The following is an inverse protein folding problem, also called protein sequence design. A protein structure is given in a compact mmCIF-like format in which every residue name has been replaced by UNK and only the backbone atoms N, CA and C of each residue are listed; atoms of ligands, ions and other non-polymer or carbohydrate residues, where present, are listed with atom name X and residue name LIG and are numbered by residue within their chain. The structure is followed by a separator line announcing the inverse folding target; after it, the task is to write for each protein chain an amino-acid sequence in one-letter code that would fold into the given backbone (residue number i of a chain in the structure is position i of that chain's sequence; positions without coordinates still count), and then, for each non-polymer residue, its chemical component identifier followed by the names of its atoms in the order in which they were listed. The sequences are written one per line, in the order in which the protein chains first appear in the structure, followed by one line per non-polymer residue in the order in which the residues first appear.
data_IF_250032327942
#
_entry.id   IF_250032327942
#
_cell.length_a   1.000
_cell.length_b   1.000
_cell.length_c   1.000
_cell.angle_alpha   90.00
_cell.angle_beta   90.00
_cell.angle_gamma   90.00
#
_symmetry.space_group_name_H-M   'P 1'
#
loop_
_entity.id
_entity.type
_entity.pdbx_description
1 polymer ?
#
# COMPACT_ATOMS: atom_id res chain seq x y z
N UNK A 1 -64.60 -21.84 -26.34
CA UNK A 1 -63.57 -22.86 -26.25
C UNK A 1 -62.53 -22.11 -26.39
N UNK A 2 -61.42 -22.36 -26.22
CA UNK A 2 -59.86 -21.97 -26.69
C UNK A 2 -59.40 -22.70 -27.45
N UNK A 3 -59.05 -22.08 -28.80
CA UNK A 3 -58.31 -22.81 -29.37
C UNK A 3 -57.27 -22.94 -28.99
N UNK A 4 -56.92 -24.21 -29.01
CA UNK A 4 -56.06 -25.23 -28.67
C UNK A 4 -54.69 -24.94 -29.79
N UNK A 5 -54.74 -25.20 -30.89
CA UNK A 5 -53.90 -25.06 -31.89
C UNK A 5 -53.35 -24.01 -31.97
N UNK A 6 -53.99 -22.42 -31.68
CA UNK A 6 -53.27 -21.20 -31.98
C UNK A 6 -52.42 -21.19 -30.48
N UNK A 7 -53.24 -21.78 -29.47
CA UNK A 7 -52.35 -21.11 -28.28
C UNK A 7 -51.20 -22.28 -28.49
N UNK A 8 -50.87 -23.79 -28.90
CA UNK A 8 -50.00 -24.21 -28.97
C UNK A 8 -49.06 -23.67 -30.32
N UNK A 9 -49.44 -23.04 -31.56
CA UNK A 9 -48.52 -22.19 -32.00
C UNK A 9 -47.83 -21.63 -31.37
N UNK A 10 -48.37 -20.74 -30.84
CA UNK A 10 -47.50 -19.17 -30.31
C UNK A 10 -46.77 -19.67 -29.07
N UNK A 11 -47.15 -20.63 -28.37
CA UNK A 11 -46.23 -21.12 -27.05
C UNK A 11 -45.23 -21.64 -28.02
N UNK A 12 -45.24 -22.86 -29.11
CA UNK A 12 -44.20 -22.98 -29.93
C UNK A 12 -42.97 -21.78 -30.21
N UNK A 13 -43.82 -20.78 -31.18
CA UNK A 13 -43.18 -19.88 -32.11
C UNK A 13 -42.52 -18.82 -30.95
N UNK A 14 -42.67 -18.56 -29.07
CA UNK A 14 -42.19 -17.98 -28.48
C UNK A 14 -41.03 -18.66 -27.64
N UNK A 15 -41.33 -19.95 -27.51
CA UNK A 15 -40.11 -21.27 -27.10
C UNK A 15 -38.87 -21.47 -28.03
N UNK A 16 -39.28 -21.15 -29.20
CA UNK A 16 -38.01 -21.39 -30.83
C UNK A 16 -37.70 -20.24 -30.50
N UNK A 17 -38.20 -18.89 -30.57
CA UNK A 17 -37.78 -17.45 -30.41
C UNK A 17 -36.60 -17.30 -29.15
N UNK A 18 -37.19 -17.92 -27.83
CA UNK A 18 -36.24 -17.99 -26.93
C UNK A 18 -35.03 -18.73 -26.89
N UNK A 19 -35.27 -20.15 -27.33
CA UNK A 19 -33.91 -21.37 -27.85
C UNK A 19 -33.36 -20.97 -28.57
N UNK A 20 -33.62 -20.12 -29.70
CA UNK A 20 -32.71 -19.50 -30.46
C UNK A 20 -31.93 -18.54 -30.15
N UNK A 21 -32.58 -17.40 -29.32
CA UNK A 21 -32.01 -16.20 -28.82
C UNK A 21 -31.03 -16.47 -27.64
N UNK A 22 -31.13 -17.41 -26.80
CA UNK A 22 -30.65 -17.86 -26.04
C UNK A 22 -29.02 -18.82 -26.42
N UNK A 23 -29.22 -20.24 -27.40
CA UNK A 23 -28.72 -20.42 -27.92
C UNK A 23 -27.40 -19.74 -28.68
N UNK A 24 -28.21 -18.44 -29.59
CA UNK A 24 -27.08 -17.47 -30.45
C UNK A 24 -25.98 -17.13 -28.79
N UNK A 25 -26.79 -16.85 -27.93
CA UNK A 25 -26.09 -15.97 -26.74
C UNK A 25 -25.05 -16.84 -26.70
N UNK A 26 -25.38 -18.29 -25.95
CA UNK A 26 -24.04 -19.41 -25.46
C UNK A 26 -23.01 -19.14 -26.68
N UNK A 27 -23.18 -19.28 -27.58
CA UNK A 27 -22.41 -19.44 -28.85
C UNK A 27 -21.66 -18.32 -28.92
N UNK A 28 -22.16 -16.56 -29.23
CA UNK A 28 -21.74 -16.02 -28.89
C UNK A 28 -20.55 -15.74 -27.52
N UNK A 29 -21.25 -16.02 -26.34
CA UNK A 29 -20.23 -16.18 -25.37
C UNK A 29 -19.58 -17.15 -25.09
N UNK A 30 -19.14 -18.21 -25.32
CA UNK A 30 -18.88 -19.35 -26.14
C UNK A 30 -17.33 -18.87 -26.95
N UNK A 31 -17.60 -17.99 -28.01
CA UNK A 31 -16.82 -17.63 -28.92
C UNK A 31 -15.76 -16.18 -28.69
N UNK A 32 -16.24 -15.51 -27.26
CA UNK A 32 -15.80 -14.32 -27.12
C UNK A 32 -16.12 -13.22 -28.19
N UNK A 33 -16.80 -13.26 -29.18
CA UNK A 33 -17.35 -12.51 -30.05
C UNK A 33 -17.27 -11.10 -29.51
N UNK A 34 -17.19 -10.09 -30.33
CA UNK A 34 -17.32 -8.68 -30.29
C UNK A 34 -18.71 -8.11 -29.38
N UNK A 35 -20.03 -9.31 -29.88
CA UNK A 35 -21.11 -8.85 -28.96
C UNK A 35 -20.94 -9.20 -27.83
N UNK A 36 -20.39 -10.83 -27.69
CA UNK A 36 -20.44 -11.08 -26.26
C UNK A 36 -19.48 -9.85 -25.20
N UNK A 37 -18.62 -9.89 -25.61
CA UNK A 37 -17.77 -8.48 -24.79
C UNK A 37 -18.44 -6.96 -24.59
N UNK A 38 -19.08 -6.83 -25.82
CA UNK A 38 -19.67 -5.47 -25.65
C UNK A 38 -21.02 -5.92 -24.39
N UNK A 39 -21.58 -7.32 -24.70
CA UNK A 39 -23.07 -7.06 -23.70
C UNK A 39 -22.28 -7.51 -22.25
N UNK A 40 -21.53 -8.10 -21.86
CA UNK A 40 -20.91 -8.19 -20.99
C UNK A 40 -20.24 -7.01 -20.39
N UNK A 41 -19.39 -6.75 -21.03
CA UNK A 41 -18.62 -5.12 -20.76
C UNK A 41 -19.87 -3.97 -20.23
N UNK A 42 -20.92 -3.92 -20.61
CA UNK A 42 -21.97 -3.13 -20.43
C UNK A 42 -22.50 -3.60 -19.17
N UNK A 43 -22.76 -5.04 -19.10
CA UNK A 43 -23.28 -5.61 -18.04
C UNK A 43 -22.35 -5.44 -16.60
N UNK A 44 -20.92 -5.41 -16.83
CA UNK A 44 -19.63 -5.34 -15.83
C UNK A 44 -19.53 -4.00 -15.06
N UNK A 45 -19.82 -2.69 -16.58
CA UNK A 45 -19.53 -1.42 -15.90
C UNK A 45 -21.00 -1.17 -15.42
N UNK A 46 -22.09 -1.95 -15.81
CA UNK A 46 -23.53 -1.24 -14.53
C UNK A 46 -23.19 -1.77 -13.55
N UNK A 47 -22.95 -3.24 -13.19
CA UNK A 47 -22.62 -3.47 -11.98
C UNK A 47 -21.44 -2.92 -10.77
N UNK A 48 -20.29 -2.44 -11.96
CA UNK A 48 -19.73 -1.41 -11.08
C UNK A 48 -20.14 0.22 -10.56
N UNK A 49 -20.34 0.40 -11.51
CA UNK A 49 -20.99 1.63 -11.33
C UNK A 49 -22.37 1.50 -10.13
N UNK A 50 -22.95 0.60 -10.08
CA UNK A 50 -24.14 0.61 -8.99
C UNK A 50 -23.19 -0.06 -7.48
N UNK A 51 -21.93 -0.29 -7.82
CA UNK A 51 -21.00 -0.81 -6.40
C UNK A 51 -20.68 0.68 -6.42
N UNK A 52 -20.45 1.83 -7.10
CA UNK A 52 -19.47 3.00 -6.62
C UNK A 52 -20.29 3.69 -6.62
N UNK A 53 -22.06 3.62 -6.26
CA UNK A 53 -22.76 4.83 -6.02
C UNK A 53 -22.31 5.48 -4.48
N UNK A 54 -22.48 4.46 -3.34
CA UNK A 54 -22.61 5.17 -2.20
C UNK A 54 -20.84 5.49 -1.98
N UNK A 55 -19.86 5.30 -3.03
CA UNK A 55 -18.68 6.59 -3.05
C UNK A 55 -18.60 7.55 -3.43
N UNK A 56 -19.06 7.16 -4.57
CA UNK A 56 -19.73 8.51 -5.13
C UNK A 56 -20.71 10.13 -5.04
N UNK A 57 -21.77 9.16 -4.44
CA UNK A 57 -22.76 9.87 -3.42
C UNK A 57 -21.95 10.94 -2.00
N UNK A 58 -20.73 10.23 -1.78
CA UNK A 58 -19.93 10.51 -0.21
C UNK A 58 -21.11 9.89 1.02
N UNK A 59 -21.76 8.55 0.28
CA UNK A 59 -22.46 8.13 1.53
C UNK A 59 -21.90 7.29 2.31
N UNK A 60 -20.65 6.20 1.39
CA UNK A 60 -20.12 5.13 2.46
C UNK A 60 -18.64 4.85 1.78
N UNK A 61 -17.48 5.04 2.05
CA UNK A 61 -16.34 5.17 1.49
C UNK A 61 -16.06 3.28 1.00
N UNK A 62 -17.25 2.93 0.22
CA UNK A 62 -16.32 1.50 0.27
C UNK A 62 -15.35 0.96 -0.42
N UNK A 63 -14.34 1.67 -0.92
CA UNK A 63 -12.84 0.98 -1.29
C UNK A 63 -12.29 0.98 -0.07
N UNK A 64 -12.60 1.11 1.24
CA UNK A 64 -11.98 1.60 2.56
C UNK A 64 -12.25 0.88 4.00
N UNK A 65 -13.20 0.12 3.37
CA UNK A 65 -14.10 -0.79 4.53
C UNK A 65 -13.53 -2.36 4.58
N UNK A 66 -13.46 -3.29 5.31
CA UNK A 66 -13.08 -4.33 5.55
C UNK A 66 -14.06 -5.12 6.55
N UNK A 67 -14.70 -6.45 6.76
CA UNK A 67 -15.20 -6.71 8.10
C UNK A 67 -14.45 -6.37 9.04
N UNK A 68 -15.18 -6.01 10.48
CA UNK A 68 -14.43 -5.74 11.59
C UNK A 68 -14.14 -7.34 11.96
N UNK A 69 -13.06 -7.06 12.19
CA UNK A 69 -12.36 -8.61 12.96
C UNK A 69 -12.85 -8.48 14.94
N UNK A 70 -12.14 -6.94 15.21
CA UNK A 70 -11.73 -6.81 16.30
C UNK A 70 -12.66 -6.04 17.41
N UNK A 71 -13.23 -5.96 18.39
CA UNK A 71 -14.17 -5.16 19.06
C UNK A 71 -13.30 -4.55 19.65
N UNK A 72 -14.20 -3.20 19.59
CA UNK A 72 -14.26 -2.05 20.18
C UNK A 72 -14.21 -0.93 19.17
N UNK A 73 -13.58 0.22 19.36
CA UNK A 73 -12.94 1.57 18.82
C UNK A 73 -11.96 2.31 19.75
N UNK A 74 -11.04 2.86 18.91
CA UNK A 74 -10.35 3.62 19.47
C UNK A 74 -9.11 2.70 20.32
N UNK A 75 -8.48 3.51 21.53
CA UNK A 75 -7.58 2.22 22.29
C UNK A 75 -8.29 1.07 22.94
N UNK A 76 -8.30 -0.08 22.86
CA UNK A 76 -8.75 -1.05 22.98
C UNK A 76 -8.00 -1.98 24.03
N UNK A 77 -6.72 -1.64 24.30
CA UNK A 77 -5.90 -2.05 25.09
C UNK A 77 -4.57 -1.06 25.07
N UNK A 78 -3.97 -0.47 26.61
CA UNK A 78 -3.07 -0.01 27.01
C UNK A 78 -2.71 -0.59 28.16
N UNK A 79 -1.21 -1.04 28.38
CA UNK A 79 -0.47 -1.55 28.88
C UNK A 79 0.76 -1.00 28.91
N UNK A 80 0.95 0.19 28.22
CA UNK A 80 1.97 0.67 27.88
C UNK A 80 2.45 1.91 28.79
N UNK A 81 3.59 2.27 29.29
CA UNK A 81 3.85 3.19 30.62
C UNK A 81 4.88 4.48 29.36
N UNK A 82 5.26 4.24 28.34
CA UNK A 82 5.99 4.83 27.81
C UNK A 82 5.02 6.65 27.66
N UNK A 83 5.95 7.99 27.39
CA UNK A 83 5.70 9.01 26.70
C UNK A 83 4.99 9.20 25.87
N UNK A 84 5.63 8.31 24.62
CA UNK A 84 5.33 8.26 23.44
C UNK A 84 4.43 9.27 22.76
N UNK A 85 4.24 9.81 22.00
CA UNK A 85 3.35 9.94 20.74
C UNK A 85 3.36 9.06 19.57
N UNK A 86 2.10 8.38 19.20
CA UNK A 86 1.78 7.62 18.36
C UNK A 86 1.23 8.28 17.11
N UNK A 87 1.76 8.35 16.08
CA UNK A 87 1.13 8.79 15.03
C UNK A 87 0.38 7.70 14.20
N UNK A 88 -1.22 8.18 13.67
CA UNK A 88 -1.57 7.27 13.13
C UNK A 88 -2.03 8.17 11.97
N UNK A 89 -2.09 7.20 10.82
CA UNK A 89 -2.77 7.60 9.39
C UNK A 89 -3.55 6.73 9.14
N UNK A 90 -4.79 6.90 8.25
CA UNK A 90 -5.87 6.04 7.58
C UNK A 90 -7.29 6.93 6.94
N UNK A 91 -8.34 5.74 7.00
CA UNK A 91 -9.60 6.71 7.01
C UNK A 91 -10.17 6.64 8.76
N UNK A 92 -10.05 7.68 9.20
CA UNK A 92 -10.19 8.26 10.12
C UNK A 92 -11.40 8.71 10.66
N UNK A 93 -12.49 7.82 10.71
CA UNK A 93 -14.57 8.91 11.24
C UNK A 93 -14.33 8.85 9.98
N UNK A 94 -14.96 9.95 8.89
CA UNK A 94 -15.62 10.32 7.79
C UNK A 94 -15.07 10.58 6.99
N UNK A 95 -13.05 10.67 6.82
CA UNK A 95 -12.71 10.66 5.57
C UNK A 95 -10.53 10.64 5.85
N UNK A 96 -10.05 10.77 4.95
CA UNK A 96 -8.69 10.17 5.49
C UNK A 96 -8.03 11.25 5.88
N UNK A 97 -7.12 10.99 7.29
CA UNK A 97 -6.21 12.05 8.68
C UNK A 97 -5.55 10.95 8.77
N UNK A 98 -4.29 11.89 9.22
CA UNK A 98 -3.41 11.91 10.04
C UNK A 98 -3.70 12.30 11.16
N UNK A 99 -3.59 11.82 12.05
CA UNK A 99 -3.93 11.89 13.76
C UNK A 99 -2.74 11.50 15.06
N UNK A 100 -1.64 12.95 15.64
CA UNK A 100 -0.86 12.43 16.40
C UNK A 100 -1.62 12.86 17.42
N UNK A 101 -1.28 11.05 18.44
CA UNK A 101 -2.02 10.88 19.85
C UNK A 101 -0.79 10.49 20.74
N UNK A 102 -1.96 10.60 22.14
CA UNK A 102 -0.87 10.07 23.06
C UNK A 102 -1.46 8.19 23.17
N UNK A 103 -1.11 7.69 23.96
CA UNK A 103 -1.05 5.97 24.48
C UNK A 103 -2.58 5.60 24.59
N UNK A 104 -3.55 6.34 24.96
CA UNK A 104 -4.26 6.76 25.75
C UNK A 104 -5.74 6.96 24.75
N UNK A 105 -5.22 6.92 23.68
CA UNK A 105 -6.19 7.80 22.70
C UNK A 105 -6.79 9.54 22.69
N UNK A 106 -5.89 9.74 23.45
CA UNK A 106 -6.15 11.57 22.90
C UNK A 106 -5.43 12.02 21.66
N UNK A 107 -6.23 12.67 21.66
CA UNK A 107 -5.54 13.36 20.21
C UNK A 107 -4.72 14.66 20.21
N UNK A 108 -3.95 15.03 19.81
CA UNK A 108 -3.08 16.17 20.03
C UNK A 108 -2.97 16.90 18.87
N UNK A 109 -3.15 16.30 17.93
CA UNK A 109 -3.28 16.87 16.18
C UNK A 109 -4.17 16.55 15.29
N UNK A 110 -4.15 16.76 13.89
CA UNK A 110 -4.62 15.96 12.95
C UNK A 110 -4.63 16.98 12.00
N UNK A 111 -4.44 16.23 11.17
CA UNK A 111 -4.51 16.90 9.69
C UNK A 111 -5.47 15.86 8.01
N UNK A 112 -5.50 16.70 7.59
CA UNK A 112 -7.02 16.40 6.56
C UNK A 112 -6.15 15.86 5.27
N UNK A 113 -6.14 14.58 4.70
CA UNK A 113 -5.42 14.14 3.87
C UNK A 113 -5.84 13.91 2.31
N UNK A 114 -7.46 15.04 2.45
CA UNK A 114 -8.31 14.67 1.17
C UNK A 114 -7.46 15.45 0.03
N UNK A 115 -7.47 13.88 -1.27
CA UNK A 115 -6.41 14.14 -2.27
C UNK A 115 -6.53 15.16 -2.85
N UNK A 116 -8.69 15.71 -2.96
CA UNK A 116 -8.82 16.83 -4.22
C UNK A 116 -8.35 18.16 -3.52
N UNK A 117 -8.49 18.41 -2.21
CA UNK A 117 -7.69 19.36 -1.15
C UNK A 117 -6.46 19.64 -1.20
N UNK A 118 -5.63 18.33 -1.50
CA UNK A 118 -4.42 18.82 -1.10
C UNK A 118 -3.31 18.27 -2.76
N UNK A 119 -4.07 18.16 -3.51
CA UNK A 119 -3.26 17.73 -4.81
C UNK A 119 -3.02 19.22 -5.28
N UNK A 120 -2.17 19.67 -6.57
CA UNK A 120 -2.15 20.48 -7.16
C UNK A 120 -3.53 20.48 -8.48
N UNK A 121 -3.75 18.89 -8.38
CA UNK A 121 -4.95 19.16 -9.80
C UNK A 121 -4.91 17.44 -9.53
N UNK A 122 -6.57 16.68 -9.96
CA UNK A 122 -6.74 15.71 -9.73
C UNK A 122 -6.36 14.77 -10.85
N UNK A 123 -6.46 15.53 -11.76
CA UNK A 123 -5.86 15.38 -13.34
C UNK A 123 -4.90 14.30 -13.43
N UNK A 124 -4.12 15.14 -12.58
CA UNK A 124 -2.14 14.28 -12.31
C UNK A 124 -2.45 12.61 -12.32
N UNK A 125 -3.59 12.87 -11.29
CA UNK A 125 -3.12 11.46 -11.00
C UNK A 125 -3.08 10.25 -12.46
N UNK A 126 -2.74 8.86 -11.90
CA UNK A 126 -3.23 7.94 -12.74
C UNK A 126 -4.36 7.57 -12.90
N UNK A 127 -5.01 7.41 -11.59
CA UNK A 127 -6.47 7.46 -11.96
C UNK A 127 -7.40 8.28 -11.27
N UNK A 128 -7.61 8.97 -12.12
CA UNK A 128 -7.96 10.24 -11.57
C UNK A 128 -9.38 10.02 -10.50
N UNK A 129 -9.20 10.39 -9.09
CA UNK A 129 -10.04 10.00 -8.08
C UNK A 129 -11.15 10.89 -8.63
N UNK A 130 -12.83 10.17 -8.50
CA UNK A 130 -13.82 10.89 -8.59
C UNK A 130 -14.34 11.92 -7.12
N UNK A 131 -13.93 11.34 -6.15
CA UNK A 131 -14.14 11.72 -5.23
C UNK A 131 -12.91 11.97 -3.79
N UNK A 132 -13.23 12.31 -2.66
CA UNK A 132 -11.92 11.84 -1.68
C UNK A 132 -11.61 10.48 -1.58
N UNK A 133 -12.87 10.32 -1.49
CA UNK A 133 -12.38 8.27 -1.34
C UNK A 133 -12.06 7.24 -2.32
N UNK A 134 -11.54 7.92 -3.45
CA UNK A 134 -11.24 7.12 -4.71
C UNK A 134 -9.62 7.04 -4.49
N UNK A 135 -8.76 7.28 -3.64
CA UNK A 135 -7.38 7.87 -3.25
C UNK A 135 -6.72 7.84 -1.85
N UNK A 136 -5.72 7.04 -1.42
CA UNK A 136 -5.44 7.10 0.04
C UNK A 136 -3.98 7.49 0.33
N UNK A 137 -3.42 8.30 1.00
CA UNK A 137 -2.76 8.45 1.38
C UNK A 137 -1.57 6.85 2.33
N UNK A 138 -0.62 6.51 1.34
CA UNK A 138 0.08 5.59 2.37
C UNK A 138 0.46 6.19 3.34
N UNK A 139 2.03 5.72 3.83
CA UNK A 139 2.34 6.25 5.29
C UNK A 139 2.72 7.91 5.51
N UNK A 140 2.56 8.20 6.47
CA UNK A 140 2.84 9.45 6.67
C UNK A 140 3.89 9.66 7.50
N UNK A 141 4.91 10.59 6.90
CA UNK A 141 6.33 11.52 7.93
C UNK A 141 6.08 12.57 8.87
N UNK A 142 6.00 12.37 9.99
CA UNK A 142 5.96 13.61 10.48
C UNK A 142 7.66 13.85 11.19
N UNK A 143 7.63 15.53 10.93
CA UNK A 143 8.81 16.15 11.31
C UNK A 143 8.72 16.62 12.68
N UNK A 144 10.18 16.75 13.30
CA UNK A 144 10.26 17.45 14.88
C UNK A 144 9.77 18.79 15.09
N UNK A 145 9.72 19.53 13.65
CA UNK A 145 8.68 20.82 13.97
C UNK A 145 7.32 20.52 13.79
N UNK A 146 6.80 19.35 13.81
CA UNK A 146 5.37 19.17 13.51
C UNK A 146 4.87 18.96 11.71
N UNK A 147 5.49 19.50 10.74
CA UNK A 147 5.23 18.80 9.26
C UNK A 147 4.93 17.88 9.36
N UNK A 148 3.98 17.45 8.24
CA UNK A 148 3.73 16.09 8.04
C UNK A 148 3.80 15.86 6.51
N UNK A 149 4.35 14.82 5.98
CA UNK A 149 4.75 14.28 4.64
C UNK A 149 4.56 13.14 3.86
N UNK A 150 3.43 13.30 3.16
CA UNK A 150 3.28 12.16 2.43
C UNK A 150 2.50 11.72 1.06
N UNK A 151 2.73 10.60 0.75
CA UNK A 151 2.26 10.57 -0.93
C UNK A 151 0.77 9.91 -1.31
N UNK A 152 -0.21 10.15 -1.97
CA UNK A 152 -1.22 9.66 -2.80
C UNK A 152 -0.67 8.26 -3.80
N UNK A 153 -1.22 7.07 -3.67
CA UNK A 153 -1.52 6.00 -5.00
C UNK A 153 -1.48 6.97 -6.46
N UNK A 154 -0.38 6.60 -7.14
CA UNK A 154 -0.69 7.00 -8.42
C UNK A 154 -0.79 8.44 -8.28
N UNK A 155 -0.02 9.05 -7.18
CA UNK A 155 -1.27 10.99 -8.01
C UNK A 155 0.22 12.25 -7.31
N UNK A 156 1.31 11.29 -6.49
CA UNK A 156 2.16 12.98 -6.16
C UNK A 156 2.13 12.62 -4.55
N UNK A 157 3.22 13.70 -4.19
CA UNK A 157 3.64 14.06 -2.55
C UNK A 157 3.30 15.42 -2.32
N UNK A 158 2.66 15.55 -0.60
CA UNK A 158 2.11 16.49 -0.34
C UNK A 158 3.27 16.85 1.01
N UNK A 159 3.34 17.78 1.72
CA UNK A 159 3.87 18.34 2.78
C UNK A 159 2.99 19.76 3.17
N UNK A 160 2.45 19.27 4.71
CA UNK A 160 1.42 19.81 5.25
C UNK A 160 2.22 20.56 6.49
N UNK A 161 2.45 22.10 6.60
CA UNK A 161 2.79 22.19 8.33
C UNK A 161 2.00 21.54 9.17
N UNK A 162 1.66 21.84 10.92
CA UNK A 162 1.64 21.11 11.91
C UNK A 162 0.37 21.86 12.33
N UNK A 163 -0.21 22.70 11.61
CA UNK A 163 -2.16 23.19 11.53
C UNK A 163 -2.32 22.68 10.21
N UNK A 164 -1.75 21.61 9.70
CA UNK A 164 -2.70 21.29 7.93
C UNK A 164 -2.89 22.26 7.09
N UNK A 165 -1.91 23.43 7.03
CA UNK A 165 -1.78 24.72 5.88
C UNK A 165 -0.48 23.72 5.01
N UNK A 166 -0.93 23.49 3.59
CA UNK A 166 0.18 22.96 2.58
C UNK A 166 0.86 23.62 2.19
N UNK A 167 2.51 23.48 2.45
CA UNK A 167 3.55 23.52 2.22
C UNK A 167 3.90 24.00 0.55
N UNK A 168 3.67 22.50 -0.03
CA UNK A 168 4.06 22.45 -1.44
C UNK A 168 3.23 20.89 -1.67
N UNK A 169 3.51 20.77 -2.96
CA UNK A 169 2.69 19.38 -3.75
C UNK A 169 3.63 19.58 -4.34
N UNK A 170 3.88 18.10 -4.97
CA UNK A 170 4.67 17.95 -6.68
C UNK A 170 3.73 17.56 -7.42
N UNK A 171 3.96 17.72 -8.56
CA UNK A 171 3.41 17.21 -9.74
C UNK A 171 3.43 15.83 -10.44
N UNK A 172 4.43 15.64 -10.12
CA UNK A 172 5.15 13.82 -10.82
C UNK A 172 4.28 12.95 -9.94
N UNK A 173 4.27 11.94 -10.32
CA UNK A 173 3.48 10.78 -9.98
C UNK A 173 4.30 10.01 -8.95
N UNK A 174 4.36 10.42 -7.89
CA UNK A 174 4.80 9.42 -6.70
C UNK A 174 3.50 8.40 -6.34
N UNK A 175 3.90 7.14 -5.60
CA UNK A 175 3.43 6.19 -4.86
C UNK A 175 3.97 5.66 -3.75
N UNK A 176 2.92 5.04 -2.85
CA UNK A 176 3.48 4.25 -1.85
C UNK A 176 4.18 5.49 -0.41
N UNK A 177 5.04 5.10 0.22
CA UNK A 177 5.71 6.19 1.30
C UNK A 177 6.69 6.70 0.64
N UNK A 178 6.78 8.13 0.98
CA UNK A 178 8.27 8.28 1.47
C UNK A 178 8.98 8.54 2.14
N UNK A 179 10.26 8.25 2.71
CA UNK A 179 11.41 8.21 3.06
C UNK A 179 12.34 9.22 3.53
N UNK A 180 12.40 9.64 4.60
CA UNK A 180 13.83 11.10 4.63
C UNK A 180 15.29 10.59 4.64
N UNK A 181 15.96 11.15 3.69
CA UNK A 181 17.44 10.54 3.66
C UNK A 181 18.45 11.05 4.59
N UNK A 182 19.34 11.01 5.13
CA UNK A 182 20.20 11.46 6.50
C UNK A 182 20.72 12.89 5.95
N UNK A 183 21.12 13.13 4.57
CA UNK A 183 21.18 14.75 3.93
C UNK A 183 19.51 15.69 4.01
N UNK A 184 18.60 14.87 4.56
CA UNK A 184 17.33 15.91 4.41
C UNK A 184 16.87 15.90 2.95
N UNK A 185 17.48 14.96 2.33
CA UNK A 185 16.14 14.62 0.88
C UNK A 185 15.59 13.65 1.07
N UNK A 186 14.18 13.70 0.23
CA UNK A 186 13.20 12.61 0.77
C UNK A 186 13.61 11.42 -1.05
N UNK A 187 13.63 10.49 -0.51
CA UNK A 187 13.23 9.11 -1.35
C UNK A 187 11.67 8.43 -1.43
N UNK A 188 11.40 8.33 -3.06
CA UNK A 188 9.84 7.66 -3.07
C UNK A 188 9.87 6.88 -3.87
N UNK A 189 8.91 5.37 -3.98
CA UNK A 189 8.74 5.42 -5.22
C UNK A 189 8.03 6.26 -6.41
N UNK A 190 7.82 5.91 -7.70
CA UNK A 190 6.50 6.59 -8.17
C UNK A 190 6.49 6.32 -9.66
N UNK A 191 5.47 6.83 -10.70
CA UNK A 191 5.43 6.25 -11.98
C UNK A 191 5.51 6.96 -13.38
N UNK A 192 6.02 6.01 -14.49
CA UNK A 192 6.15 7.03 -15.74
C UNK A 192 5.52 6.59 -16.60
N UNK A 193 4.57 6.62 -17.71
CA UNK A 193 3.84 6.41 -18.53
C UNK A 193 4.77 5.89 -19.92
N UNK A 194 5.34 5.05 -19.93
CA UNK A 194 5.54 4.51 -21.49
C UNK A 194 5.00 4.24 -22.22
N UNK A 195 5.01 4.68 -23.51
CA UNK A 195 4.40 4.59 -24.92
C UNK A 195 5.25 4.49 -26.48
N UNK A 196 6.01 4.81 -26.16
CA UNK A 196 7.44 4.46 -26.99
C UNK A 196 7.59 3.07 -27.02
N UNK A 197 8.10 2.18 -28.24
CA UNK A 197 8.83 0.86 -28.42
C UNK A 197 9.74 1.05 -27.64
N UNK A 198 10.29 -0.07 -26.70
CA UNK A 198 11.44 -0.43 -25.81
C UNK A 198 12.25 -1.09 -26.41
N UNK A 199 13.26 -1.93 -26.00
CA UNK A 199 13.49 -3.11 -26.17
C UNK A 199 12.80 -4.34 -25.56
N UNK A 200 12.93 -5.25 -25.90
CA UNK A 200 12.68 -6.87 -25.63
C UNK A 200 13.52 -7.00 -24.06
N UNK A 201 12.61 -6.89 -22.83
CA UNK A 201 11.28 -8.18 -22.64
C UNK A 201 10.12 -7.55 -22.98
N UNK A 202 10.00 -6.00 -23.14
CA UNK A 202 8.50 -4.95 -22.34
C UNK A 202 7.51 -4.94 -23.47
N UNK A 203 6.99 -5.26 -23.10
CA UNK A 203 4.97 -4.74 -24.03
C UNK A 203 4.60 -3.10 -24.03
N UNK A 204 4.42 -2.99 -24.97
CA UNK A 204 4.12 -1.11 -24.86
C UNK A 204 2.40 -1.12 -25.11
N UNK A 205 1.77 0.23 -24.45
CA UNK A 205 2.38 0.95 -23.22
C UNK A 205 2.48 0.33 -21.98
N UNK A 206 3.06 0.80 -21.17
CA UNK A 206 3.12 -0.04 -19.61
C UNK A 206 3.10 1.30 -18.97
N UNK A 207 3.13 1.47 -17.62
CA UNK A 207 3.47 1.74 -16.55
C UNK A 207 4.67 1.68 -15.73
N UNK A 208 5.79 2.64 -15.68
CA UNK A 208 7.38 2.41 -15.16
C UNK A 208 7.16 2.75 -13.50
N UNK A 209 7.50 1.83 -13.02
CA UNK A 209 8.02 1.85 -11.45
C UNK A 209 9.01 2.87 -11.16
N UNK A 210 9.82 4.19 -10.84
CA UNK A 210 10.86 4.72 -10.97
C UNK A 210 11.28 5.21 -9.42
N UNK A 211 12.05 4.88 -9.35
CA UNK A 211 12.47 5.57 -7.69
C UNK A 211 12.94 7.13 -8.13
N UNK A 212 12.53 8.03 -7.04
CA UNK A 212 12.38 9.17 -7.47
C UNK A 212 13.60 10.13 -6.35
N UNK A 213 14.07 11.44 -6.08
CA UNK A 213 14.52 11.91 -4.94
C UNK A 213 14.46 13.37 -5.23
N UNK A 214 13.75 14.12 -4.06
CA UNK A 214 13.24 15.33 -3.75
C UNK A 214 14.34 16.14 -3.08
N UNK A 215 14.38 16.89 -2.98
CA UNK A 215 15.07 18.09 -1.99
C UNK A 215 13.77 18.45 -1.11
N UNK A 216 14.21 18.84 0.07
CA UNK A 216 13.05 19.48 1.32
C UNK A 216 11.81 19.99 0.93
N UNK A 217 12.23 20.61 -0.56
CA UNK A 217 11.27 22.03 -0.79
C UNK A 217 10.46 21.37 -1.65
N UNK A 218 10.54 19.63 -1.97
CA UNK A 218 9.62 19.23 -2.91
C UNK A 218 10.01 19.51 -4.62
N UNK A 219 11.51 19.56 -5.04
CA UNK A 219 12.01 19.85 -6.12
C UNK A 219 12.57 18.53 -6.50
N UNK A 220 12.30 17.97 -7.86
CA UNK A 220 13.01 16.53 -8.24
C UNK A 220 14.38 16.79 -8.30
N UNK A 221 15.43 16.06 -7.73
CA UNK A 221 16.23 15.89 -7.83
C UNK A 221 17.01 15.13 -9.05
N UNK A 222 17.18 13.63 -9.00
CA UNK A 222 16.66 12.97 -10.22
C UNK A 222 15.73 11.59 -9.72
N UNK A 223 15.68 10.84 -10.93
CA UNK A 223 15.21 9.62 -11.00
C UNK A 223 15.84 8.05 -11.27
N UNK A 224 15.18 7.23 -11.20
CA UNK A 224 15.94 5.68 -11.75
C UNK A 224 14.51 4.89 -12.27
N UNK A 225 14.27 4.36 -12.90
CA UNK A 225 13.47 3.28 -13.63
C UNK A 225 13.86 2.17 -13.11
N UNK A 226 13.26 1.32 -12.50
CA UNK A 226 13.56 -0.25 -12.27
C UNK A 226 13.80 -1.01 -13.42
N UNK A 227 12.92 -0.92 -13.96
CA UNK A 227 13.23 -1.62 -15.61
C UNK A 227 15.14 -1.22 -16.09
N UNK A 228 15.38 -0.56 -16.03
CA UNK A 228 16.92 0.55 -16.83
C UNK A 228 17.71 -0.50 -15.52
N UNK A 229 17.45 -0.48 -14.02
CA UNK A 229 18.54 -0.70 -13.03
C UNK A 229 18.13 -2.41 -12.89
N UNK A 230 17.39 -2.87 -13.67
CA UNK A 230 17.46 -4.41 -13.36
C UNK A 230 18.09 -5.30 -14.94
N UNK A 231 17.83 -4.33 -15.87
CA UNK A 231 18.69 -4.36 -17.69
C UNK A 231 20.05 -4.24 -17.12
N UNK A 232 20.88 -3.22 -16.02
CA UNK A 232 21.52 -2.81 -16.05
C UNK A 232 22.42 -3.71 -15.14
N UNK A 233 21.93 -4.52 -14.42
CA UNK A 233 22.82 -4.77 -13.40
C UNK A 233 22.09 -6.65 -13.69
N UNK A 234 21.87 -6.99 -14.92
CA UNK A 234 21.68 -8.41 -15.62
C UNK A 234 21.03 -8.88 -14.88
N UNK A 235 19.93 -8.39 -14.76
CA UNK A 235 18.45 -9.14 -13.88
C UNK A 235 17.28 -9.47 -15.00
N UNK A 236 18.07 -9.50 -16.20
CA UNK A 236 16.85 -9.65 -17.12
C UNK A 236 15.80 -11.01 -16.96
N UNK A 237 16.68 -12.38 -16.36
CA UNK A 237 15.84 -13.50 -15.81
C UNK A 237 14.97 -13.43 -14.52
N UNK A 238 15.17 -11.94 -14.05
CA UNK A 238 13.66 -11.72 -13.14
C UNK A 238 12.47 -11.44 -13.58
N UNK A 239 12.99 -9.96 -14.66
CA UNK A 239 11.82 -9.42 -15.40
C UNK A 239 11.21 -10.86 -16.34
N UNK A 240 11.65 -11.85 -16.30
CA UNK A 240 11.08 -12.72 -18.02
C UNK A 240 10.31 -14.14 -16.96
N UNK A 241 10.50 -14.07 -15.52
CA UNK A 241 10.24 -14.87 -15.01
C UNK A 241 8.71 -15.36 -15.00
N UNK A 242 8.23 -16.17 -15.93
CA UNK A 242 6.89 -16.46 -15.85
C UNK A 242 6.74 -17.48 -16.96
N UNK A 243 5.26 -18.14 -16.53
CA UNK A 243 5.21 -18.94 -17.46
C UNK A 243 4.83 -19.50 -18.78
N UNK A 244 5.05 -18.29 -19.59
CA UNK A 244 4.97 -17.97 -21.07
C UNK A 244 6.44 -17.97 -21.75
N UNK A 245 6.01 -18.79 -22.93
CA UNK A 245 7.12 -19.40 -23.68
C UNK A 245 7.40 -18.26 -24.68
N UNK A 246 7.00 -17.07 -24.75
CA UNK A 246 7.67 -15.66 -25.41
C UNK A 246 7.85 -14.70 -24.07
N UNK A 247 8.46 -14.34 -23.36
CA UNK A 247 8.35 -13.71 -22.18
C UNK A 247 8.39 -11.75 -22.08
N UNK A 248 6.69 -11.26 -21.91
CA UNK A 248 6.41 -9.96 -21.99
C UNK A 248 6.45 -10.19 -20.34
N UNK A 249 6.82 -8.84 -19.96
CA UNK A 249 6.80 -7.81 -18.81
C UNK A 249 6.55 -6.50 -19.29
N UNK A 250 4.87 -6.22 -18.29
CA UNK A 250 4.69 -4.61 -17.96
C UNK A 250 6.05 -4.02 -17.44
N UNK A 251 6.20 -3.00 -17.22
CA UNK A 251 7.63 -2.25 -16.17
C UNK A 251 7.17 -2.10 -14.73
N UNK A 252 5.24 -2.73 -14.60
CA UNK A 252 4.68 -2.23 -12.98
C UNK A 252 5.19 -3.43 -12.12
N UNK A 253 6.31 -3.13 -11.38
CA UNK A 253 6.64 -4.03 -10.18
C UNK A 253 5.93 -3.97 -8.79
N UNK A 254 5.68 -3.21 -8.89
CA UNK A 254 4.66 -2.30 -7.71
C UNK A 254 5.75 -2.53 -6.90
N UNK A 255 6.29 -1.19 -6.97
CA UNK A 255 8.20 -0.75 -5.90
C UNK A 255 6.63 -0.25 -4.55
N UNK A 256 6.67 -0.80 -3.54
CA UNK A 256 6.69 -0.76 -2.35
C UNK A 256 7.17 0.43 -1.10
N UNK A 257 7.94 0.69 -1.05
CA UNK A 257 9.24 1.04 -0.11
C UNK A 257 10.47 1.32 -0.77
N UNK A 258 10.85 2.56 -0.59
CA UNK A 258 12.81 2.75 -0.73
C UNK A 258 13.06 3.44 0.47
N UNK A 259 14.25 2.90 1.54
CA UNK A 259 14.64 3.49 2.07
C UNK A 259 15.99 3.67 2.43
N UNK A 260 16.84 4.46 2.47
CA UNK A 260 18.24 4.70 2.93
C UNK A 260 18.80 3.92 4.11
N UNK A 261 20.08 3.35 4.15
CA UNK A 261 20.67 2.98 5.05
C UNK A 261 21.55 4.11 5.85
N UNK A 262 20.78 4.40 7.33
CA UNK A 262 21.66 5.55 7.89
C UNK A 262 23.28 4.94 8.66
N UNK A 263 23.32 6.16 8.00
CA UNK A 263 25.24 6.26 8.49
C UNK A 263 25.24 5.44 10.02
N UNK A 264 24.64 5.20 11.50
CA UNK A 264 24.38 4.87 12.48
C UNK A 264 23.93 3.42 12.37
N UNK A 265 23.66 2.98 11.51
CA UNK A 265 23.25 1.31 10.79
C UNK A 265 24.50 0.46 10.52
N UNK A 266 24.73 1.75 9.23
CA UNK A 266 25.65 0.41 8.41
C UNK A 266 26.94 -0.56 8.71
N UNK A 267 27.59 -0.39 10.61
CA UNK A 267 27.99 -0.73 11.08
C UNK A 267 27.92 -2.09 11.33
N UNK A 268 26.63 -2.35 11.57
CA UNK A 268 25.86 -3.89 11.27
C UNK A 268 25.90 -4.18 10.03
N UNK A 269 26.25 -3.57 8.82
CA UNK A 269 25.98 -4.40 7.72
C UNK A 269 27.05 -3.88 6.92
N UNK A 270 28.42 -4.88 6.74
CA UNK A 270 29.68 -4.53 6.41
C UNK A 270 29.72 -4.75 4.95
N UNK A 271 28.22 -5.32 4.46
CA UNK A 271 28.39 -5.14 2.45
C UNK A 271 27.95 -4.36 2.38
N UNK A 272 27.15 -3.10 2.99
CA UNK A 272 26.57 -2.27 2.57
C UNK A 272 27.38 -0.68 2.98
N UNK A 273 27.01 0.08 2.11
CA UNK A 273 27.62 1.61 2.87
C UNK A 273 26.66 2.64 3.09
N UNK A 274 26.88 3.58 4.23
CA UNK A 274 25.71 4.43 4.37
C UNK A 274 25.43 5.34 3.16
N UNK A 275 24.26 5.26 2.90
CA UNK A 275 23.63 6.05 1.67
C UNK A 275 22.96 4.58 0.74
N UNK A 276 23.60 3.51 0.48
CA UNK A 276 23.03 2.87 0.10
C UNK A 276 21.20 2.64 0.36
N UNK A 277 20.31 1.53 -1.01
CA UNK A 277 18.84 2.14 -0.92
C UNK A 277 18.62 0.48 -0.76
N UNK A 278 17.74 0.51 0.73
CA UNK A 278 17.31 -0.89 0.44
C UNK A 278 15.94 -0.73 -0.30
N UNK A 279 15.21 -1.64 -0.60
CA UNK A 279 14.17 -1.33 -2.12
C UNK A 279 13.50 -2.99 -2.16
N UNK A 280 11.83 -2.31 -2.13
CA UNK A 280 10.40 -3.47 -2.03
C UNK A 280 10.00 -3.51 -2.91
N UNK A 281 10.35 -4.80 -4.01
CA UNK A 281 9.16 -4.81 -4.89
C UNK A 281 8.38 -6.16 -5.22
N UNK A 282 7.14 -5.85 -4.69
CA UNK A 282 6.04 -6.34 -4.58
C UNK A 282 5.79 -7.60 -5.23
N UNK A 283 5.65 -7.43 -6.74
CA UNK A 283 5.31 -8.30 -7.81
C UNK A 283 6.08 -9.50 -7.53
N UNK A 284 7.29 -9.00 -7.40
CA UNK A 284 8.54 -9.85 -7.82
C UNK A 284 8.71 -10.97 -6.06
N UNK A 285 8.05 -10.59 -5.46
CA UNK A 285 8.49 -10.94 -4.04
C UNK A 285 9.91 -10.41 -3.72
N UNK A 286 10.25 -9.34 -3.76
CA UNK A 286 11.67 -9.41 -4.12
C UNK A 286 12.59 -8.50 -3.30
N UNK A 287 13.34 -8.25 -2.24
CA UNK A 287 13.93 -6.75 -1.34
C UNK A 287 14.76 -7.06 -2.39
N UNK A 288 15.63 -6.11 -2.65
CA UNK A 288 17.40 -5.57 -3.14
C UNK A 288 17.87 -4.43 -2.46
N UNK A 289 18.97 -4.50 -2.54
CA UNK A 289 19.92 -3.25 -1.83
C UNK A 289 20.86 -2.64 -3.30
N UNK A 290 20.32 -1.61 -3.43
CA UNK A 290 21.10 -0.92 -4.48
C UNK A 290 22.31 0.38 -4.04
N UNK A 291 23.13 0.55 -4.44
CA UNK A 291 24.33 1.78 -4.36
C UNK A 291 23.05 2.98 -4.31
N UNK A 292 23.68 3.89 -3.37
CA UNK A 292 22.69 5.25 -3.53
C UNK A 292 22.78 6.11 -4.88
N UNK A 293 23.52 6.20 -5.54
CA UNK A 293 23.06 6.08 -7.57
C UNK A 293 22.56 5.88 -8.08
N UNK A 294 21.39 4.93 -7.47
CA UNK A 294 20.77 3.86 -7.87
C UNK A 294 21.72 3.52 -9.77
N UNK A 295 22.93 2.83 -9.87
CA UNK A 295 23.76 2.15 -10.52
C UNK A 295 23.66 0.65 -10.49
N UNK A 296 23.94 0.36 -8.89
CA UNK A 296 24.62 -0.97 -9.11
C UNK A 296 23.67 -1.50 -8.23
N UNK A 297 23.18 -3.01 -8.15
CA UNK A 297 22.36 -3.53 -7.23
C UNK A 297 23.30 -4.42 -6.24
N UNK A 298 23.65 -4.27 -5.26
CA UNK A 298 24.60 -5.06 -4.31
C UNK A 298 24.11 -6.56 -3.77
N UNK A 299 22.91 -6.51 -4.00
CA UNK A 299 22.39 -7.56 -3.10
C UNK A 299 20.94 -7.65 -3.41
N UNK A 300 20.32 -8.86 -3.52
CA UNK A 300 18.90 -8.74 -3.75
C UNK A 300 18.00 -10.31 -3.66
N UNK A 301 16.73 -10.28 -2.70
CA UNK A 301 16.34 -11.49 -2.38
C UNK A 301 15.17 -12.17 -2.88
N UNK A 302 14.16 -13.25 -3.42
CA UNK A 302 13.49 -13.44 -3.13
C UNK A 302 13.01 -14.15 -2.41
N UNK A 303 11.44 -13.82 -1.60
CA UNK A 303 11.47 -14.53 0.09
C UNK A 303 12.05 -14.68 0.53
N UNK A 304 11.71 -15.39 2.21
CA UNK A 304 10.41 -16.59 1.42
C UNK A 304 9.07 -15.42 2.37
N UNK A 305 8.93 -14.51 2.48
CA UNK A 305 8.09 -13.69 1.94
C UNK A 305 7.07 -13.85 0.94
N UNK A 306 6.03 -13.44 0.95
CA UNK A 306 4.94 -13.27 -0.01
C UNK A 306 4.51 -11.66 -0.19
N UNK A 307 4.81 -11.03 -1.32
CA UNK A 307 3.72 -9.49 -1.57
C UNK A 307 3.97 -8.54 -0.24
N UNK A 308 5.37 -8.83 -0.13
CA UNK A 308 5.68 -7.66 1.08
C UNK A 308 6.06 -6.41 1.17
N UNK A 309 5.54 -5.67 2.17
CA UNK A 309 5.97 -4.38 2.30
C UNK A 309 6.87 -4.18 3.48
N UNK A 310 7.58 -2.76 3.85
CA UNK A 310 7.99 -1.86 4.73
C UNK A 310 9.21 -2.85 4.90
N UNK A 311 10.50 -3.13 4.17
CA UNK A 311 11.43 -3.47 4.81
C UNK A 311 12.34 -2.53 5.53
N UNK A 312 12.54 -2.79 6.77
CA UNK A 312 13.06 -1.93 7.13
C UNK A 312 15.03 -2.23 7.57
N UNK A 313 15.34 -1.29 7.88
CA UNK A 313 17.23 -1.65 8.71
C UNK A 313 16.89 -1.72 10.29
N UNK A 314 17.49 -3.43 10.65
CA UNK A 314 17.72 -3.52 12.14
C UNK A 314 18.86 -3.41 12.42
N UNK A 315 19.04 -2.51 13.78
CA UNK A 315 20.51 -2.28 14.46
C UNK A 315 21.29 -3.82 14.65
N UNK A 316 20.59 -4.54 14.51
CA UNK A 316 21.25 -6.20 14.54
C UNK A 316 21.92 -6.73 13.73
N UNK A 317 22.22 -5.88 12.30
CA UNK A 317 22.68 -6.39 10.88
C UNK A 317 21.52 -7.27 10.26
N UNK A 318 20.40 -7.62 10.67
CA UNK A 318 19.30 -7.99 9.72
C UNK A 318 17.87 -7.01 8.97
N UNK A 319 17.51 -7.21 7.95
CA UNK A 319 16.76 -6.73 7.27
C UNK A 319 15.28 -6.75 8.01
N UNK A 320 14.68 -6.44 8.96
CA UNK A 320 12.93 -6.96 8.92
C UNK A 320 12.39 -6.55 7.91
N UNK A 321 11.07 -7.54 7.57
CA UNK A 321 10.37 -7.29 6.46
C UNK A 321 8.52 -7.31 6.93
N UNK A 322 7.63 -6.81 6.38
CA UNK A 322 6.42 -7.31 6.88
C UNK A 322 6.04 -8.35 5.35
N UNK A 323 5.89 -9.39 5.81
CA UNK A 323 5.29 -10.37 4.91
C UNK A 323 3.68 -10.40 5.01
N UNK A 324 3.35 -9.80 3.84
CA UNK A 324 1.53 -9.79 3.69
C UNK A 324 0.87 -11.41 3.56
N UNK A 325 1.67 -12.11 3.33
CA UNK A 325 1.56 -13.87 3.02
C UNK A 325 0.18 -14.36 2.90
N UNK A 326 -0.56 -13.30 1.22
CA UNK A 326 -1.85 -13.78 1.04
C UNK A 326 -1.70 -14.96 0.46
N UNK A 327 -3.35 -15.60 0.60
CA UNK A 327 -3.78 -17.08 0.81
C UNK A 327 -5.27 -17.24 -0.17
N UNK A 328 -5.60 -16.13 -0.89
CA UNK A 328 -6.57 -15.88 -1.15
C UNK A 328 -7.91 -16.17 -0.66
N UNK A 329 -7.65 -15.96 0.95
CA UNK A 329 -9.31 -15.95 1.77
C UNK A 329 -9.32 -14.17 2.21
N UNK A 330 -9.73 -13.95 2.55
CA UNK A 330 -10.31 -12.92 3.36
C UNK A 330 -9.32 -12.44 4.91
N UNK A 331 -9.28 -13.53 5.29
CA UNK A 331 -8.87 -13.21 6.69
C UNK A 331 -7.62 -13.94 7.18
N UNK A 332 -6.52 -14.45 6.05
CA UNK A 332 -5.58 -15.16 6.26
C UNK A 332 -5.34 -16.26 6.65
N UNK A 333 -6.52 -17.33 6.87
CA UNK A 333 -6.61 -18.34 7.83
C UNK A 333 -6.06 -19.75 7.07
N UNK A 334 -5.90 -19.55 5.93
CA UNK A 334 -5.13 -20.71 4.88
C UNK A 334 -4.09 -21.03 4.97
N UNK A 335 -3.08 -20.15 5.42
CA UNK A 335 -1.64 -20.17 5.18
C UNK A 335 -1.17 -19.44 6.58
N UNK A 336 -1.88 -19.14 7.45
CA UNK A 336 -1.55 -18.19 9.27
C UNK A 336 -1.36 -16.87 9.06
N UNK A 337 -1.70 -16.34 8.22
CA UNK A 337 -1.97 -14.36 7.70
C UNK A 337 -0.44 -14.18 8.09
N UNK A 338 -0.46 -12.84 7.97
CA UNK A 338 0.52 -11.80 7.91
C UNK A 338 1.62 -12.25 8.91
N UNK A 339 3.29 -12.18 8.52
CA UNK A 339 4.06 -12.45 9.08
C UNK A 339 4.98 -10.52 9.55
N UNK A 340 5.71 -10.66 10.47
CA UNK A 340 7.43 -10.09 10.74
C UNK A 340 8.23 -11.14 10.24
N UNK A 341 9.23 -10.90 9.56
CA UNK A 341 9.96 -11.79 9.19
C UNK A 341 11.37 -10.85 9.24
N UNK A 342 12.46 -11.12 10.11
CA UNK A 342 14.26 -10.53 9.78
C UNK A 342 14.63 -11.53 8.46
N UNK A 343 15.60 -11.25 8.11
CA UNK A 343 16.70 -11.75 7.40
C UNK A 343 17.82 -11.36 6.82
N UNK A 344 18.95 -12.09 7.46
CA UNK A 344 20.64 -11.98 7.43
C UNK A 344 20.78 -11.53 5.94
N UNK A 345 20.63 -10.96 5.53
CA UNK A 345 21.86 -10.45 4.24
C UNK A 345 23.26 -11.09 4.08
N UNK A 346 23.93 -11.19 5.14
CA UNK A 346 25.02 -12.30 4.98
C UNK A 346 25.28 -13.51 4.66
N UNK A 347 24.33 -14.31 5.53
CA UNK A 347 24.16 -15.73 5.62
C UNK A 347 22.47 -16.01 4.69
N UNK A 348 21.70 -15.39 4.41
CA UNK A 348 20.29 -15.43 4.13
C UNK A 348 19.65 -16.36 4.71
N UNK A 349 20.35 -16.83 6.25
CA UNK A 349 18.97 -16.97 7.47
C UNK A 349 17.87 -15.99 7.41
N UNK A 350 16.58 -16.90 7.84
CA UNK A 350 15.44 -15.44 8.25
C UNK A 350 15.06 -16.34 9.09
N UNK A 351 14.10 -15.98 9.61
CA UNK A 351 13.53 -15.90 11.19
C UNK A 351 11.71 -15.12 11.39
N UNK A 352 11.38 -15.85 11.44
CA UNK A 352 10.08 -15.08 11.86
C UNK A 352 9.72 -14.76 13.18
N UNK A 353 9.67 -12.87 13.12
CA UNK A 353 9.61 -12.06 14.44
C UNK A 353 8.20 -12.19 14.90
N UNK A 354 7.07 -12.01 14.59
CA UNK A 354 5.99 -11.85 14.74
C UNK A 354 4.96 -12.53 13.82
N UNK A 355 3.95 -13.20 13.77
CA UNK A 355 2.85 -13.85 13.51
C UNK A 355 3.33 -15.15 13.11
N UNK A 356 2.53 -15.93 12.13
CA UNK A 356 2.11 -17.22 11.86
C UNK A 356 2.34 -18.68 13.16
N UNK A 357 2.18 -17.95 14.32
CA UNK A 357 2.18 -18.74 15.46
C UNK A 357 0.91 -19.00 16.41
N UNK A 358 0.41 -19.66 16.65
CA UNK A 358 -0.77 -19.87 17.59
C UNK A 358 -0.70 -18.37 19.00
N UNK A 359 -1.92 -17.95 18.58
CA UNK A 359 -2.28 -16.39 19.58
C UNK A 359 -1.62 -15.02 18.55
N UNK A 360 -1.32 -15.29 17.85
CA UNK A 360 -0.38 -14.34 16.82
C UNK A 360 -0.96 -13.48 15.78
N UNK A 361 -1.83 -14.34 15.15
CA UNK A 361 -2.53 -14.46 14.14
C UNK A 361 -3.07 -12.66 13.57
N UNK A 362 -2.51 -12.11 12.51
CA UNK A 362 -3.11 -10.58 12.12
C UNK A 362 -3.03 -11.33 10.46
N UNK A 363 -3.58 -10.39 9.73
CA UNK A 363 -3.81 -10.43 8.39
C UNK A 363 -3.98 -9.24 7.57
N UNK A 364 -3.31 -8.68 6.70
CA UNK A 364 -3.72 -7.63 5.67
C UNK A 364 -3.05 -8.13 4.45
N UNK A 365 -3.91 -7.84 3.11
CA UNK A 365 -3.72 -8.62 2.03
C UNK A 365 -2.69 -8.20 1.18
N UNK A 366 -2.63 -6.55 1.81
CA UNK A 366 -1.87 -5.56 1.22
C UNK A 366 -1.16 -4.51 1.81
N UNK A 367 -0.49 -3.57 1.99
CA UNK A 367 0.13 -2.60 3.16
C UNK A 367 0.59 -3.21 4.11
N UNK A 368 0.30 -2.50 4.89
CA UNK A 368 1.12 -2.71 6.87
C UNK A 368 2.60 -2.17 6.69
N UNK A 369 2.65 -2.15 7.54
CA UNK A 369 4.51 -1.29 8.50
C UNK A 369 4.54 -2.18 9.82
N UNK A 370 5.77 -1.97 9.93
CA UNK A 370 6.07 -2.62 11.32
C UNK A 370 6.93 -1.54 11.64
N UNK A 371 7.07 -1.44 13.10
CA UNK A 371 8.59 -0.53 13.83
C UNK A 371 8.72 -1.00 14.82
N UNK A 372 10.12 -1.22 14.74
CA UNK A 372 10.97 -1.80 15.55
C UNK A 372 11.51 -0.88 17.02
N UNK A 373 10.50 -0.96 18.10
CA UNK A 373 10.72 -0.05 19.74
C UNK A 373 12.06 -0.65 20.07
N UNK A 374 12.98 0.47 20.55
CA UNK A 374 14.02 0.50 21.74
C UNK A 374 13.95 -0.52 22.27
N UNK A 375 12.82 -1.06 23.31
CA UNK A 375 12.72 -1.96 23.85
C UNK A 375 12.69 -3.99 23.35
N UNK A 376 12.80 -3.65 22.29
CA UNK A 376 12.55 -4.84 21.39
C UNK A 376 11.07 -4.95 21.09
N UNK A 377 9.79 -4.12 21.48
CA UNK A 377 8.33 -4.64 21.30
C UNK A 377 8.41 -4.40 19.64
N UNK A 378 7.53 -4.15 19.02
CA UNK A 378 6.96 -4.10 17.78
C UNK A 378 5.65 -3.51 17.59
N UNK A 379 5.84 -2.27 16.72
CA UNK A 379 4.17 -1.85 16.72
C UNK A 379 3.63 -1.65 15.03
N UNK A 380 2.61 -2.53 14.95
CA UNK A 380 2.20 -3.00 13.76
C UNK A 380 1.13 -2.92 13.20
N UNK A 381 1.06 -2.13 11.67
CA UNK A 381 -0.34 -1.57 11.45
C UNK A 381 -1.10 -3.05 10.17
N UNK A 382 -1.99 -3.42 11.24
CA UNK A 382 -2.86 -4.31 10.61
C UNK A 382 -4.05 -3.36 9.58
N UNK A 383 -3.46 -3.39 8.19
CA UNK A 383 -4.17 -1.93 7.03
C UNK A 383 -5.52 -2.26 7.03
N UNK A 384 -5.99 -3.44 6.20
CA UNK A 384 -7.21 -3.44 5.76
C UNK A 384 -8.26 -4.13 7.06
N UNK A 385 -7.59 -4.24 8.07
CA UNK A 385 -8.41 -4.72 9.48
C UNK A 385 -8.76 -3.46 10.20
N UNK A 386 -8.20 -2.27 9.63
CA UNK A 386 -8.42 -0.89 10.75
C UNK A 386 -7.54 -1.57 11.85
N UNK A 387 -6.70 -2.30 12.37
CA UNK A 387 -6.28 -2.33 13.24
C UNK A 387 -4.76 -1.79 13.18
N UNK A 388 -4.14 -0.95 14.93
CA UNK A 388 -2.65 -0.98 14.92
C UNK A 388 -2.55 -1.45 16.53
N UNK A 389 -1.77 -2.12 16.36
CA UNK A 389 -0.88 -3.44 17.61
C UNK A 389 0.57 -2.98 17.97
N UNK A 390 0.71 -3.10 19.21
CA UNK A 390 2.07 -3.24 20.06
C UNK A 390 2.01 -4.45 20.70
N UNK A 391 3.47 -5.49 19.40
CA UNK A 391 3.65 -6.68 20.25
C UNK A 391 4.67 -6.48 21.10
N UNK A 392 4.85 -7.13 22.63
CA UNK A 392 6.28 -7.04 23.72
C UNK A 392 6.97 -8.03 23.06
N UNK A 393 7.97 -7.88 23.55
CA UNK A 393 9.37 -9.37 22.99
C UNK A 393 8.76 -10.65 23.37
N UNK A 394 8.02 -10.75 24.47
CA UNK A 394 7.56 -12.24 24.29
C UNK A 394 6.36 -12.74 24.12
N UNK A 395 5.98 -12.00 22.22
CA UNK A 395 4.85 -11.60 21.60
C UNK A 395 3.33 -11.07 22.13
N UNK A 396 3.37 -10.68 23.30
CA UNK A 396 2.07 -10.23 23.54
C UNK A 396 1.65 -8.87 23.41
N UNK A 397 0.24 -8.80 22.90
CA UNK A 397 -0.25 -7.32 22.79
C UNK A 397 -0.27 -6.59 24.07
N UNK A 398 -0.43 -5.54 23.89
CA UNK A 398 0.24 -5.04 24.87
C UNK A 398 -0.11 -3.39 24.55
N UNK A 399 -0.62 -3.40 23.81
CA UNK A 399 -1.13 -1.94 23.27
C UNK A 399 -2.35 -1.84 22.02
N UNK A 400 -3.23 -1.89 22.10
CA UNK A 400 -4.20 -1.61 20.68
C UNK A 400 -4.82 -0.66 20.74
N UNK A 401 -5.41 -0.52 18.97
CA UNK A 401 -6.28 0.79 18.36
C UNK A 401 -7.26 -0.23 17.33
N UNK A 402 -8.43 0.38 17.47
CA UNK A 402 -9.23 -0.37 16.92
C UNK A 402 -10.06 1.00 15.87
N UNK A 403 -9.73 1.12 14.50
CA UNK A 403 -10.23 2.08 13.88
C UNK A 403 -11.87 1.13 13.06
N UNK A 404 -12.67 1.02 14.29
CA UNK A 404 -14.13 0.81 13.94
C UNK A 404 -14.93 1.84 13.14
N UNK A 405 -15.54 1.40 12.31
CA UNK A 405 -16.42 2.62 11.29
C UNK A 405 -17.62 2.23 11.92
N UNK A 406 -18.51 1.24 11.68
CA UNK A 406 -19.64 0.63 12.29
C UNK A 406 -19.74 -0.44 12.71
N UNK A 407 -20.98 -1.13 13.39
CA UNK A 407 -21.35 -2.49 14.02
C UNK A 407 -20.50 -3.71 13.20
N UNK A 408 -20.33 -3.31 12.21
CA UNK A 408 -19.98 -4.81 10.91
C UNK A 408 -18.81 -4.12 10.55
N UNK A 409 -18.09 -3.10 9.88
CA UNK A 409 -16.98 -2.98 9.79
C UNK A 409 -16.00 -1.95 9.86
N UNK A 410 -14.80 -1.99 9.77
CA UNK A 410 -13.59 -1.38 10.39
C UNK A 410 -12.82 -0.67 9.02
N UNK A 411 -12.83 0.90 9.20
CA UNK A 411 -12.35 1.42 8.30
C UNK A 411 -10.29 0.85 8.25
N UNK A 412 -9.55 1.39 7.11
CA UNK A 412 -8.62 1.17 6.88
C UNK A 412 -7.53 2.23 7.50
N UNK A 413 -6.39 1.26 8.22
CA UNK A 413 -5.29 1.88 8.72
C UNK A 413 -4.40 2.06 7.43
N UNK A 414 -3.06 3.25 7.38
CA UNK A 414 -2.11 3.00 6.33
C UNK A 414 -0.94 2.86 6.85
N UNK A 415 -0.74 3.57 7.99
CA UNK A 415 0.41 3.72 8.95
C UNK A 415 0.03 3.93 10.56
N UNK A 416 0.75 3.39 11.15
CA UNK A 416 1.12 3.58 13.04
C UNK A 416 2.26 3.72 13.02
N UNK A 417 3.50 4.74 13.38
CA UNK A 417 4.41 4.57 14.30
C UNK A 417 4.35 5.24 15.61
N UNK A 418 5.47 4.91 16.14
CA UNK A 418 5.85 5.61 17.24
C UNK A 418 7.11 7.12 18.09
N UNK A 419 7.02 7.82 18.37
CA UNK A 419 8.01 8.52 18.56
C UNK A 419 7.86 9.14 19.72
N UNK A 420 9.16 8.99 20.47
CA UNK A 420 9.44 9.83 22.39
C UNK A 420 9.12 11.24 21.66
N UNK A 421 8.24 11.89 23.02
CA UNK A 421 7.91 12.92 23.15
C UNK A 421 9.55 13.78 23.14
N UNK A 422 10.19 13.60 23.47
CA UNK A 422 11.67 13.97 22.95
C UNK A 422 12.10 14.31 21.56
N UNK A 423 11.72 14.00 20.49
CA UNK A 423 11.22 13.89 18.78
C UNK A 423 11.22 15.29 18.76
N UNK A 424 10.11 15.46 19.27
CA UNK A 424 9.67 16.91 18.78
C UNK A 424 10.05 18.06 19.56
N UNK A 425 10.17 19.08 18.68
CA UNK A 425 10.89 20.59 19.08
C UNK A 425 9.26 21.05 19.43
N UNK A 426 7.96 20.76 18.94
CA UNK A 426 6.78 21.29 19.20
C UNK A 426 6.19 20.92 20.84
N UNK A 427 6.12 22.37 21.38
CA UNK A 427 5.65 22.70 22.58
C UNK A 427 4.01 22.51 23.11
N UNK A 428 3.51 23.26 22.51
CA UNK A 428 1.90 23.85 21.83
C UNK A 428 1.78 22.67 20.53
N UNK A 429 0.43 21.98 20.80
CA UNK A 429 0.19 21.77 19.42
C UNK A 429 -1.80 22.15 19.01
N UNK A 430 -1.77 22.98 19.63
CA UNK A 430 -2.79 24.24 19.46
C UNK A 430 -2.41 24.91 18.47
N UNK A 431 -3.62 24.88 17.31
CA UNK A 431 -3.91 25.96 15.78
C UNK A 431 -4.68 26.64 15.89
N UNK A 432 -4.59 28.08 15.19
CA UNK A 432 -5.43 29.20 15.58
C UNK A 432 -6.59 28.47 14.66
N UNK A 433 -7.73 28.44 14.86
CA UNK A 433 -9.06 27.87 13.56
C UNK A 433 -9.22 29.11 12.33
#
# INVERSE_FOLDING_TARGET
MVDFSRVAFYASAVTGAVALVFGAGLFSARGDNAVARAAFGVYDDTKALIREIPNLTGERPIHFLAPARYPGKGVTLNKTSGDDLVLLSGFIGDNQHAQLMRRDGSVLASWNLSPLEQLPSAGQCRNVPQTNWNSAAHNVLIGQDGSVLFSYESCGMVKLDRCGKKIWATKELTHHSPNLMANGEIVIGGSDYISKPTRWPFTEPYWEDVIRVYDAQGKLIRQRAITDLFARNGMLAALTSHSDDNPKTDGEFHLNEVEELPAALAGAFPMFAPGDLLISIRNLNMILVADAKLERIKWYRVGPWIRQHDPDWGADGRITVFDNHPDGTEDGTRFGGSRIIAVNPATGETQTLYGGRKGQHFFTNQRGLHQMLGDGSMLITEANAGRAFQADRAGRIVWQYVNRYDDKEAAWLNGVESYPSSYFKVKDWSCSK
#
